data_IF_783738723467
#
_entry.id   IF_783738723467
#
_cell.length_a   1.000
_cell.length_b   1.000
_cell.length_c   1.000
_cell.angle_alpha   90.00
_cell.angle_beta   90.00
_cell.angle_gamma   90.00
#
_symmetry.space_group_name_H-M   'P 1'
#
loop_
_entity.id
_entity.type
_entity.pdbx_description
1 polymer ?
#
# COMPACT_ATOMS: atom_id res chain seq x y z
N UNK A 1 -24.56 21.02 -7.30
CA UNK A 1 -24.96 20.06 -7.78
C UNK A 1 -24.09 19.02 -7.41
N UNK A 2 -24.37 18.32 -6.12
CA UNK A 2 -23.30 17.82 -5.73
C UNK A 2 -22.45 17.10 -6.12
N UNK A 3 -21.36 16.23 -5.87
CA UNK A 3 -20.45 16.20 -6.41
C UNK A 3 -20.37 14.44 -6.08
N UNK A 4 -21.06 13.50 -6.95
CA UNK A 4 -21.11 11.78 -6.60
C UNK A 4 -20.20 10.99 -7.11
N UNK A 5 -19.31 10.86 -5.80
CA UNK A 5 -18.56 9.75 -6.16
C UNK A 5 -19.33 8.20 -6.01
N UNK A 6 -19.03 7.70 -7.29
CA UNK A 6 -19.61 6.64 -7.59
C UNK A 6 -19.59 5.17 -6.42
N UNK A 7 -20.63 4.60 -5.66
CA UNK A 7 -20.19 3.77 -4.89
C UNK A 7 -19.87 4.29 -3.92
N UNK A 8 -20.15 5.08 -3.61
CA UNK A 8 -19.30 6.53 -2.14
C UNK A 8 -21.01 6.52 -0.96
N UNK A 9 -21.27 6.03 -0.15
CA UNK A 9 -22.37 6.52 0.59
C UNK A 9 -21.77 7.37 1.12
N UNK A 10 -22.40 9.21 0.99
CA UNK A 10 -21.97 10.11 1.85
C UNK A 10 -22.69 9.90 3.94
N UNK A 11 -21.49 9.98 4.51
CA UNK A 11 -21.96 10.24 5.84
C UNK A 11 -21.77 11.60 6.02
N UNK A 12 -20.88 12.60 5.69
CA UNK A 12 -20.84 13.89 5.65
C UNK A 12 -20.09 14.96 4.30
N UNK A 13 -21.43 15.61 4.53
CA UNK A 13 -21.32 16.74 3.18
C UNK A 13 -20.91 17.94 3.98
N UNK A 14 -20.15 18.83 3.39
CA UNK A 14 -19.93 19.88 3.49
C UNK A 14 -20.33 21.02 2.15
N UNK A 15 -21.19 21.61 1.96
CA UNK A 15 -21.98 21.76 1.10
C UNK A 15 -21.74 21.51 -0.31
N UNK A 16 -21.27 21.38 -1.24
CA UNK A 16 -21.18 20.01 -2.23
C UNK A 16 -20.40 19.11 -2.09
N UNK A 17 -19.48 18.97 -1.58
CA UNK A 17 -18.45 18.06 -0.77
C UNK A 17 -18.58 17.28 0.02
N UNK A 18 -18.61 16.00 -0.76
CA UNK A 18 -18.83 14.65 0.62
C UNK A 18 -17.12 15.18 1.40
N UNK A 19 -17.12 14.94 2.41
CA UNK A 19 -15.83 15.06 3.49
C UNK A 19 -15.53 13.82 4.12
N UNK A 20 -16.66 12.82 4.39
CA UNK A 20 -16.83 11.15 4.88
C UNK A 20 -18.02 10.44 4.00
N UNK A 21 -17.69 9.20 3.73
CA UNK A 21 -17.99 8.49 3.15
C UNK A 21 -17.77 7.03 3.00
N UNK A 22 -18.75 6.15 3.33
CA UNK A 22 -18.97 4.92 3.13
C UNK A 22 -18.97 4.28 2.27
N UNK A 23 -17.90 3.11 1.88
CA UNK A 23 -17.59 2.08 0.28
C UNK A 23 -17.98 0.72 1.20
N UNK A 24 -19.29 0.39 -0.07
CA UNK A 24 -19.23 -1.01 0.29
C UNK A 24 -18.80 -1.61 -1.01
N UNK A 25 -17.61 -2.68 -1.08
CA UNK A 25 -17.48 -3.51 -2.22
C UNK A 25 -16.36 -4.62 -1.99
N UNK A 26 -16.66 -5.80 -3.07
CA UNK A 26 -15.86 -6.75 -2.76
C UNK A 26 -15.65 -7.76 -1.84
N UNK A 27 -14.92 -6.87 -1.19
CA UNK A 27 -14.45 -8.17 0.13
C UNK A 27 -14.62 -7.73 1.12
N UNK A 28 -15.19 -6.28 1.49
CA UNK A 28 -15.54 -5.58 2.98
C UNK A 28 -16.30 -4.19 2.27
N UNK A 29 -15.71 -3.80 3.83
CA UNK A 29 -16.54 -2.12 4.15
C UNK A 29 -15.65 -1.42 4.74
N UNK A 30 -15.65 -0.23 3.81
CA UNK A 30 -14.56 1.08 4.46
C UNK A 30 -15.11 2.08 4.83
N UNK A 31 -15.17 2.87 5.53
CA UNK A 31 -15.42 4.18 6.21
C UNK A 31 -14.51 5.36 6.11
N UNK A 32 -14.50 5.99 5.82
CA UNK A 32 -13.24 7.66 5.64
C UNK A 32 -13.91 8.79 6.60
N UNK A 33 -13.27 9.12 7.73
CA UNK A 33 -13.81 9.98 8.10
C UNK A 33 -12.60 11.20 8.07
N UNK A 34 -12.55 12.38 8.53
CA UNK A 34 -11.68 13.28 8.40
C UNK A 34 -11.69 13.73 10.11
N UNK A 35 -10.21 13.47 10.12
CA UNK A 35 -10.10 13.33 11.82
C UNK A 35 -10.40 14.56 12.47
N UNK A 36 -10.37 15.69 11.87
CA UNK A 36 -11.17 16.88 12.26
C UNK A 36 -13.09 16.43 12.31
N UNK A 37 -12.78 15.93 11.94
CA UNK A 37 -14.98 15.51 12.51
C UNK A 37 -14.85 14.72 13.41
N UNK A 38 -13.75 13.77 13.92
CA UNK A 38 -13.45 12.81 15.25
C UNK A 38 -13.42 14.13 16.28
N UNK A 39 -11.93 14.66 16.02
CA UNK A 39 -11.27 15.62 17.25
C UNK A 39 -11.41 16.80 16.27
N UNK A 40 -12.67 17.98 17.02
CA UNK A 40 -12.42 19.01 16.32
C UNK A 40 -11.36 19.85 17.46
N UNK A 41 -10.75 20.39 16.50
CA UNK A 41 -9.67 20.96 17.32
C UNK A 41 -8.52 20.38 17.59
N UNK A 42 -7.27 20.62 17.49
CA UNK A 42 -5.87 19.60 17.55
C UNK A 42 -5.70 20.14 18.96
N UNK A 43 -6.39 20.40 20.08
CA UNK A 43 -5.67 20.75 21.41
C UNK A 43 -6.75 19.80 22.87
N UNK A 44 -8.01 19.06 21.93
CA UNK A 44 -9.15 18.53 22.32
C UNK A 44 -8.95 17.31 22.85
N UNK A 45 -8.49 17.00 24.53
CA UNK A 45 -7.95 15.68 25.56
C UNK A 45 -8.99 14.62 25.24
N UNK A 46 -9.90 14.93 25.05
CA UNK A 46 -11.35 14.16 24.83
C UNK A 46 -12.08 14.43 23.19
N UNK A 47 -12.38 13.38 22.94
CA UNK A 47 -13.44 13.16 21.91
C UNK A 47 -15.02 13.55 22.06
N UNK A 48 -15.38 14.72 21.74
CA UNK A 48 -17.12 14.73 21.84
C UNK A 48 -17.61 13.54 22.15
N UNK A 49 -18.80 13.26 23.09
CA UNK A 49 -19.82 12.30 23.02
C UNK A 49 -20.40 11.88 21.11
N UNK A 50 -21.07 13.25 20.69
CA UNK A 50 -21.43 12.71 19.73
C UNK A 50 -20.38 11.88 18.35
N UNK A 51 -19.01 12.68 18.66
CA UNK A 51 -18.15 12.36 17.59
C UNK A 51 -17.62 11.39 17.35
N UNK A 52 -17.03 10.70 18.99
CA UNK A 52 -17.01 9.24 19.68
C UNK A 52 -18.22 8.35 18.72
N UNK A 53 -19.49 8.95 19.30
CA UNK A 53 -20.59 7.87 18.44
C UNK A 53 -20.41 7.57 17.20
N UNK A 54 -20.21 8.83 16.72
CA UNK A 54 -19.75 8.37 14.92
C UNK A 54 -18.73 7.50 14.90
N UNK A 55 -17.54 7.48 15.64
CA UNK A 55 -16.59 6.85 14.94
C UNK A 55 -17.00 5.20 15.60
N UNK A 56 -17.75 5.01 16.35
CA UNK A 56 -17.99 4.03 17.17
C UNK A 56 -19.23 3.38 16.10
N UNK A 57 -19.85 4.15 15.67
CA UNK A 57 -20.81 3.66 14.75
C UNK A 57 -20.22 3.26 12.72
N UNK A 58 -19.35 3.81 12.67
CA UNK A 58 -18.33 4.23 11.89
C UNK A 58 -17.82 2.21 11.87
N UNK A 59 -16.98 2.34 13.13
CA UNK A 59 -16.28 0.94 13.29
C UNK A 59 -17.27 -0.08 13.09
N UNK A 60 -18.22 -0.07 14.12
CA UNK A 60 -19.47 -0.94 14.19
C UNK A 60 -19.78 -1.29 12.46
N UNK A 61 -20.10 -0.65 11.80
CA UNK A 61 -20.30 -0.43 10.31
C UNK A 61 -19.42 -1.43 9.39
N UNK A 62 -17.96 -0.85 9.62
CA UNK A 62 -17.02 -1.34 8.92
C UNK A 62 -16.80 -2.80 9.17
N UNK A 63 -17.21 -3.27 10.83
CA UNK A 63 -16.67 -4.69 11.25
C UNK A 63 -18.06 -5.25 10.93
N UNK A 64 -18.98 -5.01 10.68
CA UNK A 64 -20.12 -6.04 10.04
C UNK A 64 -19.68 -6.62 8.72
N UNK A 65 -18.77 -7.63 8.59
CA UNK A 65 -18.40 -8.88 7.56
C UNK A 65 -19.84 -9.46 7.47
N UNK A 66 -20.29 -9.41 6.39
CA UNK A 66 -21.01 -10.58 5.85
C UNK A 66 -21.00 -11.70 6.79
N UNK A 67 -21.57 -12.17 7.79
CA UNK A 67 -21.98 -13.69 8.14
C UNK A 67 -22.13 -14.19 7.34
N UNK A 68 -21.38 -15.17 6.21
CA UNK A 68 -22.40 -16.25 5.68
C UNK A 68 -22.82 -17.27 6.62
N UNK A 69 -24.25 -17.70 6.08
CA UNK A 69 -24.67 -18.37 7.29
C UNK A 69 -24.31 -19.36 7.17
N UNK A 70 -23.33 -19.92 8.27
CA UNK A 70 -22.95 -21.60 8.40
C UNK A 70 -23.75 -22.19 8.28
N UNK A 71 -24.06 -22.80 7.20
CA UNK A 71 -24.76 -23.66 7.18
C UNK A 71 -24.91 -25.19 8.47
N UNK A 72 -26.17 -25.35 8.80
CA UNK A 72 -26.25 -26.49 9.81
C UNK A 72 -26.26 -26.08 11.51
N UNK A 73 -27.09 -25.57 11.99
CA UNK A 73 -27.43 -25.40 13.59
C UNK A 73 -28.74 -25.56 13.59
N UNK A 74 -29.88 -26.78 13.14
CA UNK A 74 -31.02 -26.51 14.05
C UNK A 74 -30.97 -26.67 15.35
N UNK A 75 -31.46 -25.57 16.00
CA UNK A 75 -32.03 -25.73 17.59
C UNK A 75 -33.13 -25.20 17.25
N UNK A 76 -34.32 -25.91 17.41
CA UNK A 76 -35.83 -25.70 17.31
C UNK A 76 -36.12 -25.47 18.70
N UNK A 77 -37.12 -23.98 19.43
CA UNK A 77 -38.45 -24.04 19.65
C UNK A 77 -39.27 -23.10 19.48
N UNK A 78 -40.48 -23.20 18.67
CA UNK A 78 -41.41 -22.24 18.82
C UNK A 78 -41.66 -21.75 19.75
N UNK A 79 -43.09 -20.52 19.39
CA UNK A 79 -44.14 -20.59 19.11
C UNK A 79 -44.33 -19.92 18.50
N UNK A 80 -45.11 -19.75 17.15
CA UNK A 80 -47.01 -19.71 16.63
C UNK A 80 -47.39 -17.76 16.65
N UNK A 81 -47.37 -17.63 15.77
CA UNK A 81 -48.20 -16.40 15.34
C UNK A 81 -48.67 -16.52 14.06
N UNK A 82 -50.02 -16.64 13.52
CA UNK A 82 -50.71 -16.57 12.02
C UNK A 82 -51.09 -15.48 11.35
N UNK A 83 -50.17 -15.16 10.26
CA UNK A 83 -50.50 -14.02 9.53
C UNK A 83 -50.21 -14.18 7.96
N UNK A 84 -51.30 -14.22 7.30
CA UNK A 84 -50.55 -14.35 5.84
C UNK A 84 -50.51 -13.22 5.31
N UNK A 85 -49.23 -13.13 4.26
CA UNK A 85 -48.84 -12.21 3.47
C UNK A 85 -48.30 -13.08 2.58
N UNK A 86 -48.50 -13.18 1.30
CA UNK A 86 -48.45 -13.95 -0.30
C UNK A 86 -47.08 -13.92 -0.18
N UNK A 87 -46.80 -14.97 -1.07
CA UNK A 87 -45.54 -15.34 -2.39
C UNK A 87 -45.57 -14.12 -2.84
N UNK A 88 -44.76 -13.40 -2.91
CA UNK A 88 -44.19 -12.73 -4.47
C UNK A 88 -42.65 -13.32 -4.39
N UNK A 89 -43.46 -13.83 -6.27
CA UNK A 89 -41.84 -14.18 -6.77
C UNK A 89 -41.51 -13.12 -7.16
N UNK A 90 -40.12 -12.92 -6.93
CA UNK A 90 -39.13 -12.26 -8.29
C UNK A 90 -38.18 -13.36 -9.07
N UNK A 91 -39.06 -13.55 -10.40
CA UNK A 91 -37.79 -13.97 -11.16
C UNK A 91 -36.83 -12.70 -11.56
N UNK A 92 -35.92 -12.31 -11.56
CA UNK A 92 -35.15 -11.54 -12.17
C UNK A 92 -33.46 -12.01 -11.54
N UNK A 93 -33.01 -12.95 -12.11
CA UNK A 93 -31.59 -13.14 -12.17
C UNK A 93 -30.67 -11.55 -12.20
N UNK A 94 -30.52 -11.30 -10.96
CA UNK A 94 -29.56 -10.31 -11.00
C UNK A 94 -28.42 -11.36 -12.06
N UNK A 95 -28.03 -10.33 -12.99
CA UNK A 95 -26.89 -10.31 -13.94
C UNK A 95 -25.72 -9.99 -12.36
N UNK A 96 -24.44 -11.18 -11.70
CA UNK A 96 -23.66 -10.77 -11.30
C UNK A 96 -23.07 -9.67 -11.97
N UNK A 97 -22.59 -8.63 -11.54
CA UNK A 97 -21.07 -7.21 -12.40
C UNK A 97 -19.85 -8.96 -11.88
N UNK A 98 -19.71 -9.08 -13.80
CA UNK A 98 -18.42 -9.64 -13.79
C UNK A 98 -17.21 -9.39 -13.54
N UNK A 99 -16.75 -9.56 -11.53
CA UNK A 99 -16.05 -9.42 -11.51
C UNK A 99 -14.77 -10.39 -12.94
N UNK A 100 -13.56 -9.06 -12.68
CA UNK A 100 -12.53 -9.75 -13.18
C UNK A 100 -12.02 -10.78 -12.49
N UNK A 101 -12.37 -12.47 -13.46
CA UNK A 101 -11.70 -13.67 -12.29
C UNK A 101 -10.04 -13.41 -12.91
N UNK A 102 -9.47 -12.72 -11.93
CA UNK A 102 -8.25 -12.76 -11.91
C UNK A 102 -7.93 -13.76 -10.75
N UNK A 103 -7.37 -14.93 -11.10
CA UNK A 103 -7.39 -16.46 -10.50
C UNK A 103 -6.02 -15.72 -9.27
N UNK A 104 -6.36 -15.11 -7.85
CA UNK A 104 -5.68 -15.22 -7.19
C UNK A 104 -5.02 -16.73 -6.87
N UNK A 105 -3.80 -16.64 -7.67
CA UNK A 105 -3.09 -17.93 -6.78
C UNK A 105 -3.52 -18.22 -5.14
N UNK A 106 -3.45 -19.74 -4.69
CA UNK A 106 -3.30 -20.39 -3.15
C UNK A 106 -1.87 -19.95 -2.88
N UNK A 107 -2.59 -19.62 -2.05
CA UNK A 107 -0.63 -18.83 -1.05
C UNK A 107 0.16 -20.20 -1.23
N UNK A 108 0.82 -19.77 -2.69
CA UNK A 108 1.75 -20.98 -3.09
C UNK A 108 3.02 -21.02 -2.32
N UNK A 109 3.35 -22.32 -2.28
CA UNK A 109 4.79 -22.48 -2.05
C UNK A 109 6.18 -21.29 -2.38
N UNK A 110 6.63 -20.66 -1.70
CA UNK A 110 7.77 -20.07 -2.27
C UNK A 110 8.39 -20.41 -3.66
N UNK A 111 7.58 -19.27 -4.81
CA UNK A 111 8.05 -19.85 -6.45
C UNK A 111 9.30 -19.27 -6.39
N UNK A 112 9.90 -19.93 -7.17
CA UNK A 112 11.42 -19.49 -7.78
C UNK A 112 11.31 -18.04 -8.22
N UNK A 113 11.96 -16.90 -7.50
CA UNK A 113 11.91 -15.63 -8.14
C UNK A 113 12.90 -15.52 -8.81
N UNK A 114 13.22 -14.53 -9.75
CA UNK A 114 13.64 -13.87 -10.75
C UNK A 114 14.45 -12.81 -10.10
N UNK A 115 16.12 -12.75 -10.38
CA UNK A 115 17.06 -12.33 -9.79
C UNK A 115 17.03 -10.57 -9.96
N UNK A 116 16.03 -10.33 -10.18
CA UNK A 116 15.51 -8.94 -11.08
C UNK A 116 14.93 -8.33 -9.55
N UNK A 117 14.64 -6.89 -9.44
CA UNK A 117 14.34 -5.49 -8.76
C UNK A 117 13.31 -4.71 -9.61
N UNK A 118 12.35 -4.68 -9.44
CA UNK A 118 11.51 -3.97 -10.60
C UNK A 118 10.83 -2.85 -9.73
N UNK A 119 11.11 -1.52 -10.43
CA UNK A 119 11.46 -0.51 -9.82
C UNK A 119 10.34 0.77 -9.89
N UNK A 120 9.59 1.47 -9.57
CA UNK A 120 8.52 2.33 -10.01
C UNK A 120 8.55 3.16 -8.80
N UNK A 121 9.82 4.38 -9.35
CA UNK A 121 10.00 5.20 -8.82
C UNK A 121 10.81 6.68 -9.92
N UNK A 122 9.92 5.96 -10.72
CA UNK A 122 10.31 6.99 -12.22
C UNK A 122 10.24 8.62 -12.39
N UNK A 123 9.80 9.36 -11.38
CA UNK A 123 9.50 10.40 -11.64
C UNK A 123 10.79 11.75 -11.40
N UNK A 124 10.48 12.20 -11.95
CA UNK A 124 11.63 13.61 -12.28
C UNK A 124 11.96 14.94 -11.19
N UNK A 125 10.61 14.69 -10.42
CA UNK A 125 10.66 15.64 -9.81
C UNK A 125 10.92 15.74 -8.16
N UNK A 126 10.53 16.32 -7.32
CA UNK A 126 10.60 16.21 -5.84
C UNK A 126 11.96 15.37 -5.21
N UNK A 127 13.25 15.59 -5.75
CA UNK A 127 14.29 14.41 -5.60
C UNK A 127 13.97 13.13 -5.75
N UNK A 128 13.06 12.66 -6.59
CA UNK A 128 12.68 11.33 -6.67
C UNK A 128 14.11 10.93 -7.92
N UNK A 129 15.18 11.73 -8.58
CA UNK A 129 16.33 11.43 -9.69
C UNK A 129 17.05 11.05 -8.29
N UNK A 130 17.36 11.82 -7.12
CA UNK A 130 18.67 11.06 -6.16
C UNK A 130 18.30 9.51 -5.22
N UNK A 131 16.78 9.98 -4.94
CA UNK A 131 16.28 8.82 -4.94
C UNK A 131 16.34 7.72 -5.44
N UNK A 132 16.38 7.58 -6.45
CA UNK A 132 16.21 6.41 -7.44
C UNK A 132 17.69 5.80 -7.71
N UNK A 133 18.48 6.99 -7.85
CA UNK A 133 20.35 6.83 -7.74
C UNK A 133 20.11 5.99 -6.89
N UNK A 134 20.41 6.48 -5.60
CA UNK A 134 20.52 5.29 -3.91
C UNK A 134 20.02 4.07 -4.20
N UNK A 135 18.65 4.30 -4.46
CA UNK A 135 18.08 2.62 -4.36
C UNK A 135 18.25 1.82 -5.44
N UNK A 136 18.70 2.47 -6.70
CA UNK A 136 19.40 1.36 -8.15
C UNK A 136 20.57 1.25 -7.17
N UNK A 137 21.85 1.80 -6.68
CA UNK A 137 22.43 0.93 -6.12
C UNK A 137 22.62 0.31 -4.76
N UNK A 138 21.67 0.42 -4.12
CA UNK A 138 21.61 -0.62 -3.02
C UNK A 138 20.74 -1.44 -3.23
N UNK A 139 20.32 -1.65 -4.33
CA UNK A 139 19.60 -2.89 -5.20
C UNK A 139 20.98 -3.91 -5.89
N UNK A 140 21.42 -3.17 -6.92
CA UNK A 140 22.56 -3.66 -7.36
C UNK A 140 23.96 -4.40 -6.24
N UNK A 141 23.43 -3.69 -5.02
CA UNK A 141 24.33 -4.12 -4.20
C UNK A 141 24.29 -5.38 -3.76
N UNK A 142 23.04 -6.03 -3.71
CA UNK A 142 22.47 -7.14 -3.08
C UNK A 142 22.54 -8.30 -4.47
N UNK A 143 23.11 -7.50 -5.54
CA UNK A 143 22.99 -8.46 -6.46
C UNK A 143 21.99 -9.04 -7.58
N UNK A 144 20.89 -8.09 -7.01
CA UNK A 144 20.12 -8.09 -7.86
C UNK A 144 20.21 -7.46 -9.20
N UNK A 145 20.01 -7.64 -10.32
CA UNK A 145 19.33 -6.84 -11.82
C UNK A 145 18.42 -5.64 -11.34
N UNK A 146 18.82 -4.26 -11.46
CA UNK A 146 17.49 -3.03 -10.92
C UNK A 146 16.95 -2.99 -12.25
N UNK A 147 15.36 -3.47 -12.47
CA UNK A 147 14.88 -2.65 -13.83
C UNK A 147 13.54 -2.16 -13.61
N UNK A 148 13.54 -0.61 -14.81
CA UNK A 148 12.22 0.18 -14.41
C UNK A 148 11.15 -0.60 -15.07
N UNK A 149 10.11 -0.20 -14.00
CA UNK A 149 8.94 -0.37 -14.58
C UNK A 149 8.76 0.40 -15.77
N UNK A 150 8.17 -0.10 -16.81
CA UNK A 150 7.90 0.64 -17.84
C UNK A 150 6.78 2.01 -17.78
N UNK A 151 7.24 3.26 -18.19
CA UNK A 151 6.06 3.92 -18.02
C UNK A 151 5.33 4.27 -18.64
N UNK A 152 4.04 4.98 -18.95
CA UNK A 152 3.18 5.06 -20.25
C UNK A 152 3.18 5.59 -20.80
N UNK A 153 3.34 5.75 -22.31
CA UNK A 153 3.57 6.98 -22.73
C UNK A 153 5.09 7.30 -22.88
N UNK A 154 5.76 6.64 -22.32
CA UNK A 154 7.54 6.46 -23.29
C UNK A 154 7.54 5.57 -23.82
N UNK A 155 8.27 5.68 -25.11
CA UNK A 155 8.96 4.52 -26.05
C UNK A 155 9.82 3.77 -25.17
N UNK A 156 9.86 2.34 -25.36
CA UNK A 156 10.60 1.74 -24.85
C UNK A 156 12.26 1.86 -25.04
N UNK A 157 12.74 1.54 -24.29
CA UNK A 157 14.71 1.89 -24.84
C UNK A 157 15.13 0.91 -25.53
N UNK A 158 16.08 0.95 -26.22
CA UNK A 158 16.82 0.30 -27.59
C UNK A 158 16.93 -1.74 -26.96
N UNK A 159 17.21 -1.37 -25.41
CA UNK A 159 17.55 -2.75 -24.73
C UNK A 159 15.97 -3.20 -24.27
N UNK A 160 14.94 -2.63 -24.38
CA UNK A 160 13.50 -3.37 -24.17
C UNK A 160 12.78 -3.71 -25.57
N UNK A 161 13.28 -2.87 -26.30
CA UNK A 161 12.72 -3.01 -27.42
C UNK A 161 13.12 -3.85 -28.13
N UNK A 162 14.41 -4.67 -27.93
CA UNK A 162 15.18 -5.71 -28.79
C UNK A 162 14.90 -7.05 -28.01
N UNK A 163 14.59 -7.09 -26.30
CA UNK A 163 13.54 -8.03 -25.85
C UNK A 163 12.47 -8.22 -26.31
N UNK A 164 11.55 -7.53 -26.37
CA UNK A 164 10.55 -6.99 -26.57
C UNK A 164 9.94 -7.71 -28.25
N UNK A 165 10.97 -7.51 -29.51
CA UNK A 165 11.01 -8.15 -31.10
C UNK A 165 11.49 -9.64 -30.69
N UNK A 166 11.56 -10.75 -29.98
CA UNK A 166 11.71 -12.09 -29.89
C UNK A 166 11.06 -12.83 -29.14
N UNK A 167 9.84 -12.62 -29.01
CA UNK A 167 8.69 -13.43 -28.32
C UNK A 167 7.16 -13.27 -27.80
N UNK A 168 6.61 -12.15 -28.08
CA UNK A 168 5.60 -12.19 -27.78
C UNK A 168 4.79 -11.19 -28.29
N UNK A 169 3.04 -11.57 -28.49
CA UNK A 169 1.98 -11.20 -29.21
C UNK A 169 2.03 -9.51 -28.74
N UNK A 170 1.49 -8.82 -29.90
CA UNK A 170 1.02 -7.61 -29.10
C UNK A 170 0.55 -7.29 -27.78
N UNK A 171 0.87 -6.63 -26.95
CA UNK A 171 0.94 -6.26 -25.30
C UNK A 171 -1.20 -5.94 -25.82
N UNK A 172 -1.80 -6.45 -24.95
CA UNK A 172 -3.37 -6.25 -24.60
C UNK A 172 -3.31 -4.87 -24.22
N UNK A 173 -3.91 -3.55 -24.85
CA UNK A 173 -3.90 -2.52 -24.78
C UNK A 173 -3.99 -1.96 -23.31
N UNK A 174 -5.27 -2.71 -22.52
CA UNK A 174 -5.63 -2.71 -21.15
C UNK A 174 -4.34 -2.64 -19.97
N UNK A 175 -3.51 -4.18 -20.50
CA UNK A 175 -2.46 -4.40 -19.92
C UNK A 175 -1.20 -3.41 -19.91
N UNK A 176 -1.11 -2.31 -21.12
CA UNK A 176 -0.07 -1.47 -21.60
C UNK A 176 -0.36 -0.49 -20.84
N UNK A 177 -1.78 -0.02 -20.10
CA UNK A 177 -2.61 0.83 -18.95
C UNK A 177 -1.50 0.15 -17.30
N UNK A 178 -1.50 -0.58 -17.52
CA UNK A 178 -0.76 -1.32 -15.73
C UNK A 178 0.02 -1.45 -16.00
N UNK A 179 0.97 -0.65 -16.01
CA UNK A 179 2.37 -1.46 -15.84
C UNK A 179 3.26 -2.30 -14.94
N UNK A 180 2.74 -1.68 -13.49
CA UNK A 180 3.27 -2.53 -12.57
C UNK A 180 2.68 -3.98 -12.56
N UNK A 181 1.07 -4.28 -13.09
CA UNK A 181 0.90 -5.62 -12.79
C UNK A 181 1.74 -6.01 -14.11
N UNK A 182 1.93 -5.78 -15.15
CA UNK A 182 2.60 -6.38 -16.26
C UNK A 182 4.26 -6.54 -15.96
N UNK A 183 5.07 -5.87 -14.81
CA UNK A 183 5.92 -6.03 -14.34
C UNK A 183 6.01 -7.60 -13.30
N UNK A 184 4.99 -7.03 -12.57
CA UNK A 184 4.77 -8.65 -11.38
C UNK A 184 4.62 -10.03 -11.89
N UNK A 185 4.23 -9.94 -13.28
CA UNK A 185 3.97 -11.37 -13.96
C UNK A 185 5.29 -11.88 -14.36
N UNK A 186 6.88 -11.38 -14.27
CA UNK A 186 7.98 -11.47 -14.69
C UNK A 186 8.78 -11.91 -13.17
N UNK A 187 7.56 -12.00 -11.81
CA UNK A 187 7.83 -12.95 -10.73
C UNK A 187 8.91 -12.16 -9.97
N UNK A 188 9.29 -10.93 -9.89
CA UNK A 188 10.16 -10.02 -9.64
C UNK A 188 10.75 -10.24 -8.06
N UNK A 189 11.86 -10.95 -7.88
CA UNK A 189 12.38 -10.78 -6.46
C UNK A 189 12.00 -9.74 -5.58
N UNK A 190 12.36 -8.32 -5.68
CA UNK A 190 12.10 -7.46 -5.55
C UNK A 190 11.03 -6.57 -6.07
N UNK A 191 9.86 -5.62 -5.51
CA UNK A 191 9.70 -4.31 -6.23
C UNK A 191 9.36 -3.69 -5.43
N UNK A 192 10.16 -2.11 -5.83
CA UNK A 192 10.18 -1.14 -5.19
C UNK A 192 9.07 -0.07 -5.73
N UNK A 193 7.96 0.80 -5.12
CA UNK A 193 6.94 1.50 -5.40
C UNK A 193 7.09 2.92 -5.00
N UNK A 194 7.34 3.75 -5.45
CA UNK A 194 6.98 5.28 -4.97
C UNK A 194 6.12 6.06 -5.01
N UNK A 195 5.64 6.58 -4.16
CA UNK A 195 4.68 7.90 -4.64
C UNK A 195 5.05 8.87 -5.84
N UNK A 196 5.24 8.26 -6.96
CA UNK A 196 5.86 8.53 -8.31
C UNK A 196 4.86 9.40 -9.22
N UNK A 197 4.13 8.47 -9.10
CA UNK A 197 2.64 8.46 -10.51
C UNK A 197 1.36 7.93 -9.40
N UNK A 198 -0.05 8.18 -10.13
CA UNK A 198 -0.97 7.87 -9.70
C UNK A 198 -0.99 5.95 -9.98
N UNK A 199 -1.55 5.19 -8.89
CA UNK A 199 -1.82 4.20 -9.29
C UNK A 199 -3.38 3.39 -9.49
N UNK A 200 -3.42 2.51 -10.28
CA UNK A 200 -4.92 2.04 -10.49
C UNK A 200 -5.25 0.71 -10.00
N UNK A 201 -6.19 0.92 -9.04
CA UNK A 201 -6.84 -0.45 -8.29
C UNK A 201 -6.49 -1.98 -8.48
N UNK A 202 -6.66 -1.97 -9.89
CA UNK A 202 -5.67 -3.41 -10.03
C UNK A 202 -4.22 -3.94 -10.14
N UNK A 203 -3.70 -2.76 -10.39
CA UNK A 203 -1.87 -2.70 -9.67
C UNK A 203 -1.93 -2.59 -8.25
N UNK A 204 -3.12 -1.78 -7.31
CA UNK A 204 -3.29 -2.64 -5.97
C UNK A 204 -3.08 -4.30 -5.63
N UNK A 205 -3.99 -4.25 -6.11
CA UNK A 205 -4.65 -5.65 -6.07
C UNK A 205 -3.50 -6.40 -6.41
N UNK A 206 -2.79 -6.31 -7.60
CA UNK A 206 -1.76 -7.04 -7.79
C UNK A 206 -0.48 -6.92 -7.02
N UNK A 207 -0.28 -6.11 -6.38
CA UNK A 207 0.99 -6.11 -5.78
C UNK A 207 0.85 -6.39 -4.27
N UNK A 208 -0.67 -6.22 -3.89
CA UNK A 208 -1.38 -7.25 -2.74
C UNK A 208 -1.11 -8.91 -2.90
N UNK A 209 -1.32 -9.30 -3.90
CA UNK A 209 -1.47 -10.56 -4.45
C UNK A 209 0.08 -11.10 -4.37
N UNK A 210 0.80 -10.50 -5.22
CA UNK A 210 2.59 -10.37 -5.50
C UNK A 210 3.14 -10.89 -3.97
N UNK A 211 2.63 -10.30 -2.86
CA UNK A 211 3.05 -10.10 -1.40
C UNK A 211 3.09 -11.45 -0.95
N UNK A 212 1.10 -11.76 -1.03
CA UNK A 212 0.67 -12.48 -0.69
C UNK A 212 1.19 -14.05 -1.34
N UNK A 213 1.74 -14.17 -2.47
CA UNK A 213 2.24 -15.47 -2.87
C UNK A 213 3.66 -15.57 -2.50
N UNK A 214 4.39 -14.77 -1.84
CA UNK A 214 5.28 -14.55 -1.16
C UNK A 214 6.90 -13.92 -1.25
N UNK A 215 5.88 -12.75 -2.32
CA UNK A 215 6.98 -12.02 -2.97
C UNK A 215 7.27 -10.74 -1.86
N UNK A 216 8.69 -9.80 -2.35
CA UNK A 216 9.26 -8.57 -1.13
C UNK A 216 8.83 -7.24 -1.72
N UNK A 217 8.45 -6.57 -0.87
CA UNK A 217 8.28 -5.07 -1.96
C UNK A 217 8.46 -4.54 -0.90
N UNK A 218 9.28 -3.10 -1.36
CA UNK A 218 9.56 -1.90 -0.51
C UNK A 218 8.77 -0.66 -0.99
N UNK A 219 7.90 -0.05 -0.18
CA UNK A 219 7.20 1.33 -0.84
C UNK A 219 7.98 2.17 -0.33
N UNK A 220 8.31 3.30 -1.05
CA UNK A 220 8.29 4.88 -0.56
C UNK A 220 7.57 5.68 -0.87
N UNK A 221 6.79 6.11 0.63
CA UNK A 221 5.79 7.40 0.78
C UNK A 221 6.79 8.46 0.89
N UNK A 222 6.90 9.32 -0.37
CA UNK A 222 7.46 10.69 0.11
C UNK A 222 6.61 11.63 0.30
N UNK A 223 6.63 12.44 1.42
CA UNK A 223 5.84 13.17 2.25
C UNK A 223 6.94 14.44 2.52
N UNK A 224 6.46 15.59 1.37
CA UNK A 224 6.85 17.06 1.88
C UNK A 224 5.96 17.52 2.56
N UNK A 225 5.75 19.09 2.87
CA UNK A 225 4.96 19.50 3.87
C UNK A 225 4.06 20.18 3.19
N UNK A 226 3.66 19.52 1.74
CA UNK A 226 2.77 20.01 0.70
C UNK A 226 1.86 18.73 0.73
N UNK A 227 0.52 19.23 0.04
CA UNK A 227 -0.45 18.47 -0.31
C UNK A 227 -0.06 17.88 -1.71
N UNK A 228 0.24 16.10 -1.21
CA UNK A 228 1.17 15.39 -2.54
C UNK A 228 -0.11 14.26 -2.93
N UNK A 229 -0.94 14.74 -4.09
CA UNK A 229 -1.89 13.81 -4.98
C UNK A 229 -1.36 12.19 -4.96
N UNK A 230 -0.01 12.35 -5.29
CA UNK A 230 0.84 10.58 -5.33
C UNK A 230 1.08 9.70 -4.08
N UNK A 231 0.65 10.75 -3.31
CA UNK A 231 0.88 9.92 -1.66
C UNK A 231 -0.25 9.61 -1.52
N UNK A 232 -1.91 10.56 -2.21
CA UNK A 232 -2.90 9.72 -1.31
C UNK A 232 -2.85 7.92 -2.04
N UNK A 233 -2.58 8.26 -3.40
CA UNK A 233 -2.69 7.58 -4.49
C UNK A 233 -1.99 6.19 -4.00
N UNK A 234 -0.71 6.62 -3.51
CA UNK A 234 0.05 5.27 -3.04
C UNK A 234 -0.79 4.84 -1.94
N UNK A 235 -1.52 5.92 -0.81
CA UNK A 235 -2.35 5.12 0.17
C UNK A 235 -3.25 4.17 0.02
N UNK A 236 -3.74 3.94 -1.19
CA UNK A 236 -4.54 3.17 -1.42
C UNK A 236 -3.22 1.84 -1.73
N UNK A 237 -2.59 1.73 -2.22
CA UNK A 237 -1.45 0.77 -1.88
C UNK A 237 -1.23 0.45 -0.61
N UNK A 238 -0.74 0.60 0.29
CA UNK A 238 -0.51 0.51 1.88
C UNK A 238 -1.69 0.32 2.73
N UNK A 239 -2.82 0.59 2.32
CA UNK A 239 -4.12 0.07 2.80
C UNK A 239 -4.30 -1.64 2.60
N UNK A 240 -4.08 -2.15 1.48
CA UNK A 240 -3.89 -3.07 1.40
C UNK A 240 -2.96 -4.02 2.39
N UNK A 241 -1.94 -3.78 2.89
CA UNK A 241 -1.05 -4.21 3.93
C UNK A 241 -1.24 -3.22 5.10
N UNK A 242 -2.52 -2.50 5.44
CA UNK A 242 -3.12 -2.14 6.61
C UNK A 242 -1.83 -1.25 7.36
N UNK A 243 -1.11 -0.68 6.46
CA UNK A 243 -0.38 0.80 6.33
C UNK A 243 -1.25 2.22 5.67
N UNK A 244 -0.46 3.22 6.19
CA UNK A 244 -0.47 4.70 5.60
C UNK A 244 0.65 5.15 6.12
N UNK A 245 0.81 6.43 5.23
CA UNK A 245 1.28 7.31 5.13
C UNK A 245 0.76 8.83 5.31
N UNK A 246 1.25 9.57 6.18
CA UNK A 246 1.12 10.87 6.55
C UNK A 246 2.29 11.82 6.02
N UNK A 247 1.82 13.46 5.71
CA UNK A 247 2.73 14.09 5.83
C UNK A 247 3.17 14.48 7.19
N UNK A 248 4.21 15.41 7.28
CA UNK A 248 4.60 16.23 8.57
C UNK A 248 5.19 15.55 9.94
N UNK A 249 6.55 14.14 9.22
CA UNK A 249 6.64 13.60 10.09
C UNK A 249 7.83 14.91 10.74
N UNK A 250 8.62 14.86 12.23
CA UNK A 250 9.58 16.05 12.45
C UNK A 250 10.51 15.19 12.21
N UNK A 251 11.52 16.46 11.84
CA UNK A 251 13.19 15.94 11.58
C UNK A 251 13.51 15.25 13.49
N UNK A 252 14.77 15.05 13.04
CA UNK A 252 15.26 14.60 14.78
C UNK A 252 16.53 13.35 14.53
N UNK A 253 16.87 13.27 15.77
CA UNK A 253 17.52 11.89 15.81
C UNK A 253 16.66 10.88 16.31
N UNK A 254 17.05 9.97 15.21
CA UNK A 254 15.89 8.61 15.53
C UNK A 254 16.25 7.91 16.40
N UNK A 255 15.26 7.00 17.33
CA UNK A 255 15.55 5.98 17.89
C UNK A 255 14.67 4.18 16.80
N UNK A 256 15.96 3.40 17.06
CA UNK A 256 15.81 2.45 16.27
C UNK A 256 15.13 1.07 17.31
N UNK A 257 14.25 0.73 16.47
CA UNK A 257 12.87 -0.38 17.04
C UNK A 257 13.80 -1.47 17.30
N UNK A 258 13.83 -2.67 18.95
CA UNK A 258 14.75 -3.77 18.92
C UNK A 258 14.29 -4.89 17.96
N UNK A 259 14.86 -4.60 16.60
CA UNK A 259 15.38 -5.59 15.71
C UNK A 259 16.35 -6.07 15.62
N UNK A 260 16.49 -8.03 14.83
CA UNK A 260 17.52 -8.05 14.85
C UNK A 260 18.33 -7.21 13.14
N UNK A 261 17.33 -7.34 12.22
CA UNK A 261 17.32 -6.83 10.90
C UNK A 261 18.27 -5.17 11.38
N UNK A 262 18.14 -4.68 12.03
CA UNK A 262 18.93 -3.89 12.44
C UNK A 262 19.99 -3.37 13.25
N UNK A 263 20.79 -4.76 13.15
CA UNK A 263 21.65 -4.94 14.40
C UNK A 263 23.16 -4.46 13.79
N UNK A 264 23.48 -4.69 12.52
CA UNK A 264 24.57 -3.66 12.42
C UNK A 264 24.77 -2.39 11.74
N UNK A 265 24.09 -1.80 11.71
CA UNK A 265 23.25 -0.24 11.74
C UNK A 265 23.87 0.64 12.28
N UNK A 266 24.76 1.29 11.90
CA UNK A 266 25.75 2.37 12.93
C UNK A 266 24.79 3.28 13.63
N UNK A 267 25.63 4.16 14.51
CA UNK A 267 24.63 4.68 15.38
C UNK A 267 23.79 6.09 14.69
N UNK A 268 22.84 5.95 14.80
CA UNK A 268 21.82 7.53 14.19
C UNK A 268 22.21 8.49 14.18
N UNK A 269 22.07 8.84 12.82
CA UNK A 269 21.91 10.50 12.58
C UNK A 269 20.58 11.25 12.45
N UNK A 270 21.17 12.39 12.98
CA UNK A 270 19.78 13.40 12.87
C UNK A 270 18.91 13.00 11.13
N UNK A 271 17.54 12.57 11.43
CA UNK A 271 16.99 12.66 10.06
C UNK A 271 15.69 14.40 9.97
N UNK A 272 15.90 14.25 8.70
CA UNK A 272 15.01 15.96 7.92
C UNK A 272 13.50 15.32 8.48
N UNK A 273 12.67 16.54 8.36
CA UNK A 273 11.28 16.08 8.32
C UNK A 273 10.82 15.53 7.11
N UNK A 274 9.93 15.08 7.15
CA UNK A 274 9.44 13.96 5.98
C UNK A 274 8.19 13.10 6.49
N UNK A 275 7.97 11.44 5.91
CA UNK A 275 6.66 11.18 6.21
C UNK A 275 6.29 10.28 7.24
N UNK A 276 5.13 10.26 8.08
CA UNK A 276 4.91 8.93 9.39
C UNK A 276 4.21 8.51 8.72
N UNK A 277 4.75 7.14 8.71
CA UNK A 277 4.59 5.76 8.40
C UNK A 277 3.64 5.09 9.78
N UNK A 278 2.31 5.17 9.92
CA UNK A 278 1.41 4.39 10.46
C UNK A 278 0.87 3.10 9.72
N UNK A 279 0.07 2.51 10.54
CA UNK A 279 0.10 1.22 10.32
C UNK A 279 -0.73 0.17 11.67
N UNK A 280 -1.84 -0.44 11.59
CA UNK A 280 -2.60 -0.79 12.52
C UNK A 280 -1.48 -2.64 12.59
N UNK A 281 -0.75 -3.22 12.04
CA UNK A 281 0.18 -4.39 11.75
C UNK A 281 1.63 -3.57 11.26
N UNK A 282 2.34 -4.50 11.73
CA UNK A 282 3.59 -4.63 11.89
C UNK A 282 4.88 -3.88 12.76
N UNK A 283 5.65 -3.78 12.58
CA UNK A 283 6.62 -3.29 13.52
C UNK A 283 7.41 -1.87 13.34
N UNK A 284 7.72 -1.30 14.09
CA UNK A 284 8.33 0.22 14.10
C UNK A 284 9.60 -0.31 14.08
N UNK A 285 10.86 0.32 12.49
CA UNK A 285 11.84 0.04 12.72
C UNK A 285 12.90 0.86 13.15
N UNK A 286 12.34 2.29 12.93
CA UNK A 286 13.18 3.69 12.73
C UNK A 286 12.00 4.82 13.18
N UNK A 287 12.17 5.27 14.58
CA UNK A 287 11.02 6.33 14.94
C UNK A 287 11.90 7.68 15.05
N UNK A 288 11.13 8.96 14.96
CA UNK A 288 11.65 10.12 15.22
C UNK A 288 10.59 10.52 16.62
N UNK A 289 10.88 10.81 17.63
CA UNK A 289 9.84 11.06 18.52
C UNK A 289 9.11 9.80 18.88
N UNK A 290 7.59 10.38 18.78
CA UNK A 290 6.51 9.18 18.38
C UNK A 290 5.96 8.76 17.28
N UNK A 291 6.75 9.27 16.34
CA UNK A 291 6.29 9.05 14.61
C UNK A 291 7.72 8.05 13.75
N UNK A 292 6.74 7.23 13.37
CA UNK A 292 7.12 6.05 12.41
C UNK A 292 8.04 6.27 10.99
N UNK A 293 9.13 6.35 10.87
CA UNK A 293 9.98 6.90 9.58
C UNK A 293 9.80 5.32 8.65
N UNK A 294 9.88 4.23 9.60
CA UNK A 294 10.33 2.88 8.51
C UNK A 294 9.51 1.45 9.21
N UNK A 295 8.73 1.17 8.72
CA UNK A 295 7.75 0.27 9.44
C UNK A 295 7.92 -1.28 8.46
N UNK A 296 8.15 -2.42 8.80
CA UNK A 296 8.17 -3.80 8.40
C UNK A 296 6.86 -4.33 8.82
N UNK A 297 6.04 -5.24 7.69
CA UNK A 297 5.33 -6.41 8.03
C UNK A 297 5.73 -7.57 7.21
N UNK A 298 5.64 -8.69 8.23
CA UNK A 298 5.80 -9.80 7.50
C UNK A 298 4.63 -10.76 8.05
N UNK A 299 4.07 -11.31 6.57
CA UNK A 299 3.00 -12.14 6.76
C UNK A 299 4.01 -13.84 6.64
N UNK A 300 2.58 -14.85 6.77
CA UNK A 300 3.79 -16.45 6.25
C UNK A 300 4.14 -16.38 5.14
N UNK A 301 3.69 -15.79 3.88
CA UNK A 301 3.78 -15.66 2.62
C UNK A 301 5.36 -14.92 2.22
N UNK A 302 4.70 -13.43 2.41
CA UNK A 302 5.79 -12.47 2.08
C UNK A 302 5.94 -11.35 3.12
N UNK A 303 6.49 -10.05 2.30
CA UNK A 303 7.10 -8.96 3.43
C UNK A 303 7.61 -7.68 2.63
N UNK A 304 6.65 -7.09 3.29
CA UNK A 304 6.81 -5.41 2.84
C UNK A 304 7.42 -4.68 4.03
N UNK A 305 8.15 -3.44 3.69
CA UNK A 305 8.96 -2.60 3.98
C UNK A 305 8.17 -1.30 3.48
N UNK A 306 7.33 -0.24 4.06
CA UNK A 306 7.56 1.05 4.25
C UNK A 306 8.70 2.23 4.51
N UNK A 307 8.93 2.83 3.51
CA UNK A 307 10.46 3.49 4.52
C UNK A 307 10.40 5.39 3.88
N UNK A 308 9.61 6.17 4.67
CA UNK A 308 10.29 7.36 4.22
C UNK A 308 11.53 7.73 3.51
N UNK A 309 11.38 8.22 1.85
CA UNK A 309 12.63 8.24 1.25
C UNK A 309 13.26 9.82 1.33
N UNK A 310 12.78 10.55 2.15
CA UNK A 310 13.47 11.99 2.07
C UNK A 310 14.30 11.97 2.94
N UNK A 311 15.49 11.34 3.57
CA UNK A 311 16.49 11.23 3.64
C UNK A 311 17.65 10.91 2.84
N UNK A 312 16.69 9.83 1.86
CA UNK A 312 17.74 9.74 0.55
C UNK A 312 18.25 11.28 -0.66
N UNK A 313 17.18 12.09 -0.47
CA UNK A 313 17.28 13.10 -1.50
C UNK A 313 18.52 14.00 -0.72
N UNK A 314 18.80 14.01 0.08
CA UNK A 314 19.74 15.09 0.66
C UNK A 314 20.77 15.37 0.37
N UNK A 315 21.60 16.82 0.16
CA UNK A 315 22.91 16.62 -0.27
C UNK A 315 23.62 17.42 0.70
N UNK A 316 23.42 18.01 1.17
CA UNK A 316 24.47 19.01 1.94
C UNK A 316 23.75 19.95 2.86
N UNK A 317 24.15 20.10 4.06
CA UNK A 317 24.63 19.83 4.70
C UNK A 317 24.37 18.28 5.81
N UNK A 318 23.11 18.07 5.06
CA UNK A 318 22.61 16.56 6.01
C UNK A 318 23.27 14.98 5.05
N UNK A 319 24.02 15.14 4.25
CA UNK A 319 24.95 14.21 3.47
C UNK A 319 25.24 12.71 4.93
N UNK A 320 25.22 12.69 5.93
CA UNK A 320 25.79 12.17 7.08
C UNK A 320 24.52 11.05 7.19
N UNK A 321 22.67 11.96 7.24
CA UNK A 321 21.76 11.40 7.71
C UNK A 321 21.56 10.68 6.33
N UNK A 322 21.63 11.01 4.84
CA UNK A 322 21.52 10.17 3.80
C UNK A 322 22.68 8.74 3.85
N UNK A 323 23.79 9.26 4.14
CA UNK A 323 24.66 7.73 4.40
C UNK A 323 24.35 6.40 5.62
N UNK A 324 23.36 7.07 6.77
CA UNK A 324 22.89 6.63 8.03
C UNK A 324 21.91 5.75 7.10
N UNK A 325 20.80 6.73 6.23
CA UNK A 325 19.66 6.04 5.85
C UNK A 325 19.83 4.85 4.59
N UNK A 326 20.93 5.40 4.28
CA UNK A 326 21.58 4.13 3.43
C UNK A 326 21.43 2.72 3.72
N UNK A 327 22.65 2.56 4.93
CA UNK A 327 22.34 2.02 5.64
C UNK A 327 21.04 0.64 5.89
N UNK A 328 20.45 1.58 6.76
CA UNK A 328 19.17 1.86 7.23
C UNK A 328 18.74 0.73 5.93
N UNK A 329 18.40 0.96 4.68
CA UNK A 329 17.58 0.60 3.73
C UNK A 329 18.60 -0.39 2.94
N UNK A 330 19.60 -0.66 3.20
CA UNK A 330 20.77 -1.47 2.25
C UNK A 330 19.79 -3.16 3.74
N UNK A 331 20.40 -2.71 4.92
CA UNK A 331 19.88 -3.77 6.47
C UNK A 331 18.30 -4.47 5.47
N UNK A 332 17.38 -3.31 5.56
CA UNK A 332 16.19 -3.97 4.79
C UNK A 332 16.09 -4.70 3.56
N UNK A 333 16.45 -4.05 2.94
CA UNK A 333 16.53 -4.93 1.40
C UNK A 333 17.03 -5.92 1.52
N UNK A 334 18.53 -6.28 2.61
CA UNK A 334 18.88 -7.71 2.91
C UNK A 334 17.32 -8.86 3.20
N UNK A 335 16.86 -8.05 4.08
CA UNK A 335 15.95 -8.43 5.47
C UNK A 335 14.31 -9.12 4.03
N UNK A 336 14.24 -7.77 3.42
CA UNK A 336 13.12 -8.31 2.38
C UNK A 336 13.49 -9.52 1.36
N UNK A 337 15.04 -10.06 0.69
CA UNK A 337 15.13 -10.61 -0.08
C UNK A 337 15.75 -11.96 0.76
N UNK A 338 16.21 -11.75 1.90
CA UNK A 338 17.20 -13.32 2.65
C UNK A 338 15.76 -14.61 2.41
N UNK A 339 16.34 -15.59 2.46
CA UNK A 339 15.33 -16.31 2.20
C UNK A 339 14.10 -16.33 0.87
N UNK A 340 14.36 -15.70 0.01
CA UNK A 340 13.86 -16.38 -1.35
C UNK A 340 14.78 -17.22 -2.04
N UNK A 341 13.89 -17.93 -2.86
CA UNK A 341 14.72 -19.07 -3.82
C UNK A 341 15.01 -18.06 -5.09
N UNK A 342 15.88 -18.03 -6.15
CA UNK A 342 16.36 -17.56 -7.19
C UNK A 342 16.43 -18.63 -8.20
N UNK A 343 15.73 -18.53 -9.32
CA UNK A 343 15.67 -19.26 -10.12
C UNK A 343 16.99 -18.90 -11.47
N UNK A 344 17.61 -20.04 -11.44
CA UNK A 344 18.68 -19.91 -12.50
C UNK A 344 18.84 -19.28 -14.03
#
# INVERSE_FOLDING_TARGET
MAASLRGVEALLVQGDNIIAGAVEGGAGRLVVLPLDAVVPGQESDAIPLPNLRLLVQAAQWAARFKEQPAAGRQAGADPQGPGDVQQARPEGEVEEPLQPELTVPSPGSRGKFSAVAMLDIAAADEGWPAIREAVVKLVSALGLKPQQVPQPGKPPSQAQAAAEKSEREPPNEELARLPLLRALQDDPALVVVGSCRDFADAEEVALAAYVESGGAALLLPRGTDKTNRRLVELNGVLAKFGMGALLGRPGGLPTLGASRILADVPAPKELPPGAIIIGHRGLDLVRVGDKSALRVLQSEAGRVAVADPVPLAVSKPEKAASEWWQSVLQAILRWLVEGMEFGQ
#
